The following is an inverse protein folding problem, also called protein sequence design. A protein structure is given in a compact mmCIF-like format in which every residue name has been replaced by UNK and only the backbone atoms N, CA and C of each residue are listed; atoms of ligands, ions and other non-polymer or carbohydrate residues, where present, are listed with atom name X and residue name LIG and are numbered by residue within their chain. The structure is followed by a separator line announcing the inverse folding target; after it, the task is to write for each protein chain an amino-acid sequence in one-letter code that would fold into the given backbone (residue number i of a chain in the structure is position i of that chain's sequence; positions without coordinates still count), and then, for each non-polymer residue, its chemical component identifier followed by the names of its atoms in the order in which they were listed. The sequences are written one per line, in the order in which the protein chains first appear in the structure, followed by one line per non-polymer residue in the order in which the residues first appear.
data_IF_531889106174
#
_entry.id   IF_531889106174
#
_cell.length_a   1.000
_cell.length_b   1.000
_cell.length_c   1.000
_cell.angle_alpha   90.00
_cell.angle_beta   90.00
_cell.angle_gamma   90.00
#
_symmetry.space_group_name_H-M   'P 1'
#
loop_
_entity.id
_entity.type
_entity.pdbx_description
1 polymer ?
#
# COMPACT_ATOMS: atom_id res chain seq x y z
N UNK A 1 20.24 -18.82 -5.08
CA UNK A 1 20.21 -16.74 -5.17
C UNK A 1 20.04 -16.45 -6.30
N UNK A 2 19.12 -16.15 -6.83
CA UNK A 2 18.76 -14.98 -7.85
C UNK A 2 19.23 -13.59 -7.71
N UNK A 3 19.93 -13.13 -8.99
CA UNK A 3 20.03 -11.85 -8.93
C UNK A 3 19.55 -10.85 -9.16
N UNK A 4 18.31 -10.99 -8.61
CA UNK A 4 16.91 -10.20 -8.80
C UNK A 4 17.22 -8.63 -8.09
N UNK A 5 17.15 -7.58 -9.08
CA UNK A 5 17.21 -6.17 -9.19
C UNK A 5 15.82 -5.72 -8.86
N UNK A 6 15.72 -5.10 -7.28
CA UNK A 6 14.67 -4.20 -6.73
C UNK A 6 14.84 -2.87 -7.06
N UNK A 7 13.67 -2.01 -7.71
CA UNK A 7 14.09 -0.93 -7.89
C UNK A 7 13.24 0.20 -6.63
N UNK A 8 14.13 1.04 -6.39
CA UNK A 8 13.48 1.56 -5.44
C UNK A 8 13.29 3.15 -6.09
N UNK A 9 11.65 3.37 -6.39
CA UNK A 9 11.41 4.45 -6.82
C UNK A 9 11.20 5.63 -6.02
N UNK A 10 11.89 6.79 -5.91
CA UNK A 10 11.60 8.06 -6.14
C UNK A 10 12.18 9.60 -6.46
N UNK A 11 11.63 10.36 -5.63
CA UNK A 11 11.83 11.62 -6.52
C UNK A 11 12.26 12.37 -5.27
N UNK A 12 13.08 13.50 -5.08
CA UNK A 12 13.95 14.02 -3.90
C UNK A 12 12.15 15.17 -3.18
N UNK A 13 11.22 15.47 -4.42
CA UNK A 13 10.11 16.51 -4.81
C UNK A 13 9.25 15.70 -3.53
N UNK A 14 9.26 14.20 -2.77
CA UNK A 14 8.26 13.87 -2.04
C UNK A 14 8.66 14.22 -0.09
N UNK A 15 10.13 14.38 -0.49
CA UNK A 15 10.60 14.35 0.91
C UNK A 15 10.49 15.99 1.23
N UNK A 16 9.88 17.14 0.70
CA UNK A 16 10.37 18.07 0.28
C UNK A 16 8.71 19.25 0.03
N UNK A 17 7.83 18.79 -0.72
CA UNK A 17 6.67 19.77 -1.17
C UNK A 17 5.72 19.00 -0.32
N UNK A 18 4.46 19.61 -0.43
CA UNK A 18 3.09 19.07 -0.15
C UNK A 18 3.11 18.95 1.18
N UNK A 19 3.37 20.24 1.76
CA UNK A 19 3.67 20.36 3.10
C UNK A 19 2.12 20.66 3.90
N UNK A 20 1.47 19.99 5.27
CA UNK A 20 0.64 20.46 5.81
C UNK A 20 0.74 22.02 6.11
N UNK A 21 -0.48 22.62 5.63
CA UNK A 21 -0.71 24.12 5.95
C UNK A 21 -0.16 24.46 7.76
N UNK A 22 -0.70 23.83 8.33
CA UNK A 22 -0.78 23.37 10.18
C UNK A 22 0.40 22.53 10.85
N UNK A 23 1.41 22.97 11.36
CA UNK A 23 2.42 22.36 11.76
C UNK A 23 1.24 21.90 13.42
N UNK A 24 0.44 21.90 13.47
CA UNK A 24 -0.53 21.91 15.04
C UNK A 24 -0.99 19.95 14.57
N UNK A 25 -0.64 19.19 15.82
CA UNK A 25 -1.46 17.97 15.68
C UNK A 25 -2.60 17.63 15.23
N UNK A 26 -3.35 17.68 14.49
CA UNK A 26 -4.12 17.25 13.48
C UNK A 26 -4.02 16.38 12.39
N UNK A 27 -5.06 15.54 12.33
CA UNK A 27 -5.19 14.31 11.50
C UNK A 27 -4.49 14.68 9.90
N UNK A 28 -4.65 15.74 9.28
CA UNK A 28 -4.01 15.59 8.27
C UNK A 28 -2.43 16.31 8.89
N UNK A 29 -1.90 16.60 9.69
CA UNK A 29 -0.34 17.14 9.95
C UNK A 29 0.27 15.69 9.49
N UNK A 30 -0.35 14.67 10.11
CA UNK A 30 0.65 13.41 10.50
C UNK A 30 1.24 13.30 8.81
N UNK A 31 0.24 13.36 7.51
CA UNK A 31 0.70 13.22 6.26
C UNK A 31 1.71 14.30 6.20
N UNK A 32 3.48 14.33 6.10
CA UNK A 32 4.07 15.41 6.25
C UNK A 32 5.41 14.73 5.21
N UNK A 33 5.98 15.33 4.38
CA UNK A 33 7.33 15.00 3.66
C UNK A 33 8.48 14.10 4.72
N UNK A 34 8.16 14.65 5.80
CA UNK A 34 9.07 13.68 6.80
C UNK A 34 9.25 12.48 6.70
N UNK A 35 7.80 11.98 6.29
CA UNK A 35 7.48 10.10 6.04
C UNK A 35 8.58 9.67 5.22
N UNK A 36 8.39 10.25 4.14
CA UNK A 36 9.55 10.03 3.10
C UNK A 36 11.25 9.97 3.60
N UNK A 37 11.31 11.43 3.65
CA UNK A 37 12.51 12.17 4.12
C UNK A 37 13.60 11.22 5.40
N UNK A 38 12.84 10.69 6.54
CA UNK A 38 13.18 9.81 7.23
C UNK A 38 13.70 8.29 6.92
N UNK A 39 12.60 7.51 5.71
CA UNK A 39 13.28 6.23 5.33
C UNK A 39 14.04 6.26 4.23
N UNK A 40 14.75 7.51 3.07
CA UNK A 40 15.56 8.15 2.66
C UNK A 40 16.50 8.07 3.66
N UNK A 41 17.06 8.50 4.83
CA UNK A 41 17.94 9.10 5.63
C UNK A 41 18.27 7.93 6.05
N UNK A 42 17.48 7.00 7.10
CA UNK A 42 17.77 5.48 7.07
C UNK A 42 18.30 4.72 6.07
N UNK A 43 17.69 4.55 4.36
CA UNK A 43 18.49 3.68 3.54
C UNK A 43 20.09 4.24 3.00
N UNK A 44 20.20 5.61 3.71
CA UNK A 44 21.56 5.91 3.15
C UNK A 44 22.56 5.70 4.08
N UNK A 45 21.82 5.60 5.77
CA UNK A 45 22.13 5.30 6.70
C UNK A 45 22.92 3.90 6.95
N UNK A 46 21.84 3.28 6.62
CA UNK A 46 22.30 1.41 6.48
C UNK A 46 22.92 1.05 5.33
N UNK A 47 23.41 1.96 4.02
CA UNK A 47 24.08 1.78 2.94
C UNK A 47 23.54 0.77 1.92
N UNK A 48 22.14 0.98 2.53
CA UNK A 48 21.68 0.04 1.28
C UNK A 48 21.13 -0.15 -0.18
N UNK A 49 21.79 1.36 -0.52
CA UNK A 49 22.04 1.81 -1.94
C UNK A 49 23.38 1.47 -2.45
N UNK A 50 24.10 0.78 -1.63
CA UNK A 50 25.25 0.07 -1.94
C UNK A 50 25.27 -1.46 -2.41
N UNK A 51 24.16 -2.12 -2.12
CA UNK A 51 23.87 -3.23 -2.32
C UNK A 51 23.54 -3.19 -3.68
N UNK A 52 24.21 -4.49 -4.83
CA UNK A 52 24.06 -4.78 -6.21
C UNK A 52 22.91 -4.58 -6.63
N UNK A 53 22.02 -5.53 -5.71
CA UNK A 53 20.57 -5.69 -6.28
C UNK A 53 19.99 -4.37 -6.41
N UNK A 54 20.13 -3.19 -5.79
CA UNK A 54 19.42 -1.89 -5.21
C UNK A 54 19.64 -1.07 -6.83
N UNK A 55 18.54 -1.31 -7.22
CA UNK A 55 18.80 0.52 -8.35
C UNK A 55 17.90 1.14 -7.79
N UNK A 56 18.31 2.57 -7.71
CA UNK A 56 17.35 3.91 -7.74
C UNK A 56 16.91 4.41 -8.71
N UNK A 57 15.76 4.86 -8.95
CA UNK A 57 14.76 4.95 -10.19
C UNK A 57 14.04 6.46 -9.64
N UNK A 58 14.40 7.04 -10.31
CA UNK A 58 13.27 8.55 -10.62
C UNK A 58 12.22 8.32 -11.46
N UNK A 59 10.96 8.81 -11.17
CA UNK A 59 9.97 8.39 -12.02
C UNK A 59 9.90 9.50 -13.09
N UNK A 60 9.48 9.29 -14.21
CA UNK A 60 9.72 10.52 -15.46
C UNK A 60 8.69 11.35 -14.91
N UNK A 61 8.18 12.73 -15.56
CA UNK A 61 6.99 13.36 -15.42
C UNK A 61 6.07 12.64 -16.23
N UNK A 62 4.95 12.88 -15.97
CA UNK A 62 3.36 12.31 -16.85
C UNK A 62 2.83 13.48 -17.00
N UNK A 63 2.19 13.61 -18.50
CA UNK A 63 0.93 14.13 -18.77
C UNK A 63 -0.48 14.10 -17.75
N UNK A 64 -1.03 15.02 -18.05
CA UNK A 64 -2.14 15.57 -17.42
C UNK A 64 -3.47 14.33 -17.60
N UNK A 65 -3.52 13.90 -19.03
CA UNK A 65 -3.98 12.73 -19.81
C UNK A 65 -4.20 11.47 -19.05
N UNK A 66 -3.22 11.02 -18.06
CA UNK A 66 -2.57 9.63 -17.79
C UNK A 66 -3.25 9.70 -16.54
N UNK A 67 -3.61 10.86 -15.78
CA UNK A 67 -4.48 11.36 -14.60
C UNK A 67 -6.19 11.18 -15.17
N UNK A 68 -6.55 11.23 -15.79
CA UNK A 68 -8.27 11.14 -16.69
C UNK A 68 -8.28 9.33 -17.16
N UNK A 69 -7.08 8.28 -16.73
CA UNK A 69 -7.40 7.16 -16.97
C UNK A 69 -8.47 6.61 -15.77
N UNK A 70 -7.96 7.27 -14.58
CA UNK A 70 -8.69 6.54 -13.10
C UNK A 70 -10.01 8.02 -13.32
N UNK A 71 -9.37 9.29 -12.83
CA UNK A 71 -10.11 10.56 -12.28
C UNK A 71 -10.68 11.15 -13.58
N UNK A 72 -12.27 11.54 -13.09
CA UNK A 72 -12.72 12.76 -13.86
C UNK A 72 -11.69 14.11 -13.73
N UNK A 73 -11.95 14.88 -15.24
CA UNK A 73 -11.55 16.05 -15.51
C UNK A 73 -12.34 16.78 -14.08
N UNK A 74 -12.88 16.67 -13.71
CA UNK A 74 -13.65 17.71 -12.81
C UNK A 74 -12.57 17.62 -11.23
N UNK A 75 -12.60 16.17 -10.94
CA UNK A 75 -11.39 16.03 -9.53
C UNK A 75 -10.34 16.55 -10.30
N UNK A 76 -9.58 16.30 -11.50
CA UNK A 76 -8.32 16.99 -12.04
C UNK A 76 -7.91 18.40 -11.86
N UNK A 77 -8.82 18.90 -12.31
CA UNK A 77 -9.16 20.50 -12.65
C UNK A 77 -9.54 21.17 -10.70
N UNK A 78 -10.16 20.33 -9.96
CA UNK A 78 -10.56 21.15 -8.83
C UNK A 78 -9.22 21.24 -8.14
N UNK A 79 -8.48 19.91 -8.31
CA UNK A 79 -7.33 19.91 -7.34
C UNK A 79 -5.79 20.75 -7.83
N UNK A 80 -5.74 20.53 -9.58
CA UNK A 80 -4.79 21.72 -10.37
C UNK A 80 -5.57 23.26 -10.09
N UNK A 81 -6.87 23.84 -9.40
CA UNK A 81 -6.85 25.18 -9.40
C UNK A 81 -7.31 25.38 -8.07
N UNK A 82 -7.28 25.06 -6.80
CA UNK A 82 -6.79 25.30 -5.46
C UNK A 82 -5.47 25.32 -5.44
N UNK A 83 -4.89 23.77 -5.49
CA UNK A 83 -2.99 24.24 -5.67
C UNK A 83 -2.55 25.54 -6.42
N UNK A 84 -3.14 25.83 -7.64
CA UNK A 84 -2.42 27.05 -7.95
C UNK A 84 -3.14 28.67 -7.23
N UNK A 85 -4.31 28.22 -6.46
CA UNK A 85 -5.21 28.71 -6.06
C UNK A 85 -4.10 29.34 -4.37
N UNK A 86 -3.23 28.99 -4.41
CA UNK A 86 -2.29 28.73 -3.17
C UNK A 86 -2.54 27.71 -2.10
N UNK A 87 -3.45 26.62 -2.07
CA UNK A 87 -3.48 25.22 -0.97
C UNK A 87 -5.18 25.63 -0.81
N UNK A 88 -5.04 24.81 0.47
CA UNK A 88 -6.44 24.59 1.31
C UNK A 88 -6.98 23.68 1.96
N UNK A 89 -7.91 22.95 2.80
CA UNK A 89 -8.52 22.23 2.89
C UNK A 89 -10.18 21.75 2.36
N UNK A 90 -9.20 20.53 1.57
CA UNK A 90 -10.82 19.86 0.60
C UNK A 90 -12.13 19.83 1.96
N UNK A 91 -11.53 18.85 2.77
CA UNK A 91 -12.38 18.16 3.88
C UNK A 91 -11.36 17.97 4.95
N UNK A 92 -11.93 17.28 6.38
CA UNK A 92 -10.87 16.98 7.65
C UNK A 92 -10.38 16.23 7.36
N UNK A 93 -9.92 15.58 6.08
CA UNK A 93 -8.61 14.52 5.66
C UNK A 93 -7.87 15.19 4.91
N UNK A 94 -8.50 15.81 3.55
CA UNK A 94 -7.78 16.22 2.76
C UNK A 94 -7.22 17.32 3.14
N UNK A 95 -5.71 17.62 2.64
CA UNK A 95 -5.66 19.09 2.03
C UNK A 95 -4.85 19.26 1.09
N UNK A 96 -4.71 20.57 0.37
CA UNK A 96 -3.78 20.56 -0.46
C UNK A 96 -3.04 22.07 -0.47
N UNK A 97 -1.85 21.77 -0.83
CA UNK A 97 -0.80 22.63 -0.61
C UNK A 97 -0.83 23.18 -2.26
N UNK A 98 0.43 24.25 -2.21
CA UNK A 98 0.25 25.01 -4.01
C UNK A 98 0.99 24.11 -4.92
N UNK A 99 1.62 22.77 -4.21
CA UNK A 99 2.80 21.89 -4.91
C UNK A 99 2.09 20.52 -4.93
N UNK A 100 0.95 20.78 -4.41
CA UNK A 100 0.04 19.59 -4.47
C UNK A 100 -0.45 18.81 -5.59
N UNK A 101 -1.03 19.26 -6.50
CA UNK A 101 -1.02 18.95 -8.06
C UNK A 101 0.06 18.18 -8.66
N UNK A 102 1.63 18.63 -8.61
CA UNK A 102 2.96 18.20 -9.04
C UNK A 102 2.98 17.57 -8.49
N UNK A 103 3.14 17.53 -7.39
CA UNK A 103 3.31 16.24 -6.24
C UNK A 103 3.28 14.55 -6.40
N UNK A 104 1.24 14.68 -6.85
CA UNK A 104 0.45 13.95 -6.94
C UNK A 104 0.65 13.26 -8.12
N UNK A 105 0.96 14.09 -8.97
CA UNK A 105 1.25 13.61 -10.57
C UNK A 105 2.63 12.93 -10.71
N UNK A 106 3.74 13.12 -9.87
CA UNK A 106 4.91 12.53 -9.71
C UNK A 106 4.64 10.92 -8.87
N UNK A 107 4.16 11.64 -7.52
CA UNK A 107 3.21 10.14 -6.78
C UNK A 107 2.93 9.18 -7.91
N UNK A 108 2.19 9.12 -8.65
CA UNK A 108 1.08 8.98 -9.58
C UNK A 108 2.28 7.82 -10.75
N UNK A 109 2.90 9.05 -11.14
CA UNK A 109 4.16 8.19 -12.10
C UNK A 109 5.31 7.74 -11.25
N UNK A 110 5.09 7.56 -9.94
CA UNK A 110 6.22 6.94 -9.72
C UNK A 110 5.72 5.52 -9.46
N UNK A 111 4.14 5.10 -9.16
CA UNK A 111 3.87 3.90 -8.95
C UNK A 111 3.47 3.34 -10.28
N UNK A 112 3.24 4.10 -11.63
CA UNK A 112 3.42 3.39 -12.23
C UNK A 112 4.54 3.47 -13.14
N UNK A 113 5.81 3.46 -12.93
CA UNK A 113 7.00 3.42 -13.14
C UNK A 113 7.36 2.08 -12.32
N UNK A 114 6.70 2.36 -11.19
CA UNK A 114 7.18 0.48 -10.37
C UNK A 114 6.69 -0.67 -10.80
N UNK A 115 5.69 -0.30 -11.06
CA UNK A 115 4.53 -1.75 -11.62
C UNK A 115 5.18 -1.93 -12.99
N UNK A 116 4.95 -1.11 -13.89
CA UNK A 116 5.51 -1.48 -15.31
C UNK A 116 6.68 -1.78 -15.61
N UNK A 117 7.86 -1.41 -14.71
CA UNK A 117 9.40 -2.04 -15.01
C UNK A 117 9.18 -3.46 -14.65
N UNK A 118 8.38 -4.16 -13.52
CA UNK A 118 8.43 -4.99 -12.93
C UNK A 118 7.30 -5.94 -13.88
N UNK A 119 6.34 -5.60 -14.75
CA UNK A 119 5.59 -6.13 -15.73
C UNK A 119 6.99 -6.38 -17.17
N UNK A 120 7.57 -5.89 -17.14
CA UNK A 120 8.41 -5.39 -18.55
C UNK A 120 9.86 -5.94 -18.08
N UNK A 121 9.95 -6.97 -16.90
CA UNK A 121 11.19 -7.48 -16.19
C UNK A 121 12.26 -6.42 -16.84
N UNK A 122 11.98 -5.00 -16.67
CA UNK A 122 13.13 -4.20 -16.61
C UNK A 122 14.00 -4.39 -14.83
N UNK A 123 13.58 -4.59 -13.89
CA UNK A 123 13.81 -5.05 -12.74
C UNK A 123 12.59 -6.03 -11.97
N UNK A 124 13.27 -6.97 -10.98
CA UNK A 124 12.64 -8.14 -11.02
C UNK A 124 10.88 -7.53 -9.87
N UNK A 125 11.44 -6.39 -8.98
CA UNK A 125 10.61 -6.22 -7.44
C UNK A 125 10.66 -4.80 -7.63
N UNK A 126 10.05 -3.99 -7.11
CA UNK A 126 9.83 -2.76 -7.03
C UNK A 126 9.21 -2.20 -5.45
N UNK A 127 9.57 -1.34 -5.14
CA UNK A 127 9.15 0.15 -3.94
C UNK A 127 9.19 0.94 -4.15
N UNK A 128 8.14 1.89 -4.28
CA UNK A 128 7.53 3.30 -4.58
C UNK A 128 7.67 3.94 -3.35
N UNK A 129 8.36 4.79 -3.10
CA UNK A 129 8.36 5.68 -1.93
C UNK A 129 7.82 7.30 -2.31
N UNK A 130 6.77 6.88 -2.47
CA UNK A 130 5.95 8.10 -3.08
C UNK A 130 4.98 8.84 -1.87
N UNK A 131 4.58 10.22 -1.97
CA UNK A 131 3.53 10.62 -1.41
C UNK A 131 2.83 12.18 -2.43
N UNK A 132 1.49 12.04 -2.04
CA UNK A 132 0.65 11.76 -1.36
C UNK A 132 0.40 10.14 -1.58
N UNK A 133 -0.59 9.46 -0.57
CA UNK A 133 -0.89 8.01 -0.26
C UNK A 133 -1.77 8.50 -1.65
N UNK A 134 -2.14 7.08 -2.09
CA UNK A 134 -3.92 6.87 -3.22
C UNK A 134 -5.09 5.90 -3.25
N UNK A 135 -4.66 5.04 -1.81
CA UNK A 135 -6.03 3.94 -1.80
C UNK A 135 -7.21 4.25 -1.36
N UNK A 136 -7.30 5.52 -0.84
CA UNK A 136 -8.33 6.14 -0.65
C UNK A 136 -8.95 6.80 -1.53
N UNK A 137 -8.09 6.87 -2.62
CA UNK A 137 -8.82 8.06 -3.34
C UNK A 137 -9.98 7.51 -4.45
N UNK A 138 -11.00 8.49 -4.54
CA UNK A 138 -12.13 7.60 -5.65
C UNK A 138 -11.92 8.26 -7.09
N UNK A 139 -12.71 8.28 -7.84
CA UNK A 139 -12.96 8.87 -9.70
C UNK A 139 -13.43 10.02 -9.57
N UNK A 140 -13.87 10.53 -8.30
CA UNK A 140 -14.40 12.15 -8.60
C UNK A 140 -14.08 12.80 -7.01
N UNK A 141 -13.27 11.91 -6.43
CA UNK A 141 -13.01 12.22 -4.71
C UNK A 141 -12.05 12.38 -4.34
N UNK A 142 -11.02 13.21 -3.25
CA UNK A 142 -10.17 13.09 -2.55
C UNK A 142 -10.68 12.64 -1.59
N UNK A 143 -10.01 11.70 -0.52
CA UNK A 143 -10.56 11.04 0.65
C UNK A 143 -9.00 10.27 1.79
N UNK A 144 -9.11 10.35 2.84
CA UNK A 144 -8.21 9.47 4.20
C UNK A 144 -6.44 10.20 2.87
N UNK A 145 -6.03 11.19 2.95
CA UNK A 145 -5.25 11.83 2.58
C UNK A 145 -4.69 11.80 1.76
N UNK A 146 -5.81 11.02 0.47
CA UNK A 146 -5.50 10.67 -1.02
C UNK A 146 -6.10 11.62 -2.08
N UNK A 147 -5.01 12.14 -2.96
CA UNK A 147 -5.16 13.34 -4.08
C UNK A 147 -6.05 12.05 -5.31
N UNK A 148 -4.89 10.88 -5.65
CA UNK A 148 -5.42 10.40 -6.95
C UNK A 148 -4.65 8.75 -6.27
N UNK A 149 -5.20 8.17 -7.33
CA UNK A 149 -5.15 7.07 -6.59
C UNK A 149 -4.10 6.03 -7.67
N UNK A 150 -3.19 5.87 -6.81
CA UNK A 150 -1.82 5.85 -7.80
C UNK A 150 -1.93 4.37 -7.82
N UNK A 151 -2.32 3.16 -7.32
CA UNK A 151 -2.16 1.72 -7.44
C UNK A 151 -3.53 1.42 -8.59
N UNK A 152 -4.66 2.07 -8.97
CA UNK A 152 -5.73 1.86 -9.93
C UNK A 152 -5.35 2.95 -11.31
N UNK A 153 -4.65 3.83 -11.29
CA UNK A 153 -4.05 4.48 -12.10
C UNK A 153 -3.02 3.45 -13.03
N UNK A 154 -2.27 2.87 -11.69
CA UNK A 154 -0.96 1.89 -12.70
C UNK A 154 -1.59 1.13 -13.28
N UNK A 155 -2.73 0.18 -12.76
CA UNK A 155 -3.36 -0.69 -13.29
C UNK A 155 -3.86 -0.53 -14.91
N UNK A 156 -4.73 0.60 -14.74
CA UNK A 156 -5.41 1.27 -15.98
C UNK A 156 -4.52 1.64 -16.88
N UNK A 157 -3.37 2.54 -16.79
CA UNK A 157 -2.32 2.60 -17.75
C UNK A 157 -1.33 1.31 -18.32
N UNK A 158 -1.42 0.58 -17.50
CA UNK A 158 -0.72 -0.74 -17.87
C UNK A 158 -2.09 -1.64 -19.02
N UNK A 159 -3.43 -1.73 -18.55
CA UNK A 159 -4.08 -1.82 -19.38
C UNK A 159 -4.64 -1.24 -20.58
N UNK A 160 -4.42 0.24 -20.62
CA UNK A 160 -4.84 1.22 -22.07
C UNK A 160 -3.32 1.47 -22.88
N UNK A 161 -2.21 1.66 -22.02
CA UNK A 161 -0.99 2.01 -22.68
C UNK A 161 0.06 1.18 -23.32
N UNK A 162 -0.45 0.07 -22.15
CA UNK A 162 0.86 -1.25 -22.25
C UNK A 162 0.11 -2.53 -23.28
N UNK A 163 -1.63 -2.67 -22.98
CA UNK A 163 -2.26 -3.61 -23.12
C UNK A 163 -1.62 -5.09 -22.47
N UNK A 164 -1.66 -5.09 -21.29
CA UNK A 164 -0.88 -5.75 -19.89
C UNK A 164 -2.49 -6.73 -20.11
N UNK A 165 -3.07 -7.52 -19.99
CA UNK A 165 -4.02 -8.36 -19.89
C UNK A 165 -4.10 -9.63 -19.12
N UNK A 166 -3.02 -9.29 -18.71
CA UNK A 166 -2.72 -10.37 -16.92
C UNK A 166 -3.21 -10.26 -15.97
N UNK A 167 -3.84 -11.22 -14.96
CA UNK A 167 -4.54 -10.77 -13.59
C UNK A 167 -3.63 -10.45 -12.75
N UNK A 168 -4.01 -8.82 -11.86
CA UNK A 168 -3.02 -8.76 -11.08
C UNK A 168 -4.42 -8.82 -9.84
N UNK A 169 -2.97 -9.45 -8.86
CA UNK A 169 -4.01 -9.17 -7.24
C UNK A 169 -3.08 -8.22 -6.42
N UNK A 170 -3.65 -7.32 -6.12
CA UNK A 170 -3.79 -6.17 -4.68
C UNK A 170 -3.69 -6.79 -3.40
N UNK A 171 -2.75 -6.89 -2.53
CA UNK A 171 -2.72 -6.73 -1.63
C UNK A 171 -2.62 -5.59 -0.24
N UNK A 172 -3.39 -4.96 0.31
CA UNK A 172 -3.33 -4.07 0.71
C UNK A 172 -3.51 -4.39 1.97
N UNK A 173 -2.18 -3.66 2.92
CA UNK A 173 -1.52 -4.31 4.50
C UNK A 173 -1.70 -2.69 5.37
N UNK A 174 -1.86 -1.48 4.46
CA UNK A 174 -2.60 -0.49 5.66
C UNK A 174 -3.56 -0.81 6.58
N UNK A 175 -3.43 0.08 7.36
CA UNK A 175 -4.16 -0.20 8.64
C UNK A 175 -5.85 0.31 8.47
N UNK A 176 -5.66 0.98 7.44
CA UNK A 176 -6.96 1.57 6.88
C UNK A 176 -7.49 0.74 5.54
N UNK A 177 -9.42 0.69 5.91
CA UNK A 177 -10.16 -0.20 4.14
C UNK A 177 -9.32 1.27 3.26
N UNK A 178 -8.87 0.79 1.78
CA UNK A 178 -8.67 1.19 0.61
C UNK A 178 -10.04 1.01 -0.48
N UNK A 179 -11.11 2.00 0.45
CA UNK A 179 -12.32 1.90 0.05
C UNK A 179 -12.46 2.72 -1.96
N UNK A 180 -11.46 3.54 -1.77
CA UNK A 180 -10.90 3.85 -3.32
C UNK A 180 -10.47 2.70 -4.41
N UNK A 181 -9.55 1.70 -3.54
CA UNK A 181 -9.16 0.64 -4.25
C UNK A 181 -10.12 -0.24 -4.70
N UNK A 182 -11.44 -0.98 -3.57
CA UNK A 182 -11.96 -1.48 -3.19
C UNK A 182 -13.27 -1.55 -4.83
N UNK A 183 -13.53 -0.07 -4.37
CA UNK A 183 -14.54 0.92 -5.11
C UNK A 183 -13.86 0.76 -7.15
N UNK A 184 -12.48 0.82 -7.51
CA UNK A 184 -12.39 0.84 -8.75
C UNK A 184 -12.32 -0.89 -9.38
N UNK A 185 -12.16 -1.44 -8.42
CA UNK A 185 -12.05 -3.01 -9.11
C UNK A 185 -13.12 -3.85 -8.59
N UNK A 186 -14.06 -2.97 -7.69
CA UNK A 186 -15.07 -4.18 -7.45
C UNK A 186 -15.76 -5.07 -8.13
N UNK A 187 -16.22 -4.50 -9.41
CA UNK A 187 -16.87 -5.42 -10.69
C UNK A 187 -15.86 -6.17 -11.79
N UNK A 188 -14.38 -5.97 -11.21
CA UNK A 188 -13.42 -6.70 -12.31
C UNK A 188 -12.86 -7.55 -12.16
N UNK A 189 -13.16 -8.84 -12.54
CA UNK A 189 -12.44 -10.15 -12.01
C UNK A 189 -11.16 -10.54 -12.30
N UNK A 190 -10.43 -9.31 -13.19
CA UNK A 190 -9.12 -9.37 -13.48
C UNK A 190 -8.74 -8.73 -12.36
N UNK A 191 -8.94 -8.41 -11.43
CA UNK A 191 -8.19 -7.66 -9.99
C UNK A 191 -8.85 -8.43 -8.92
N UNK A 192 -7.90 -8.90 -8.49
CA UNK A 192 -8.12 -9.59 -7.01
C UNK A 192 -7.64 -8.47 -5.82
N UNK A 193 -8.60 -7.72 -5.27
CA UNK A 193 -8.50 -6.89 -4.04
C UNK A 193 -8.75 -8.05 -2.95
N UNK A 194 -7.27 -7.65 -2.07
CA UNK A 194 -7.47 -8.21 -0.60
C UNK A 194 -6.82 -7.30 0.55
N UNK A 195 -8.06 -6.83 1.33
CA UNK A 195 -7.37 -6.09 2.29
C UNK A 195 -7.19 -6.05 3.95
N UNK A 196 -6.03 -6.58 4.22
CA UNK A 196 -6.44 -6.76 6.12
C UNK A 196 -5.86 -5.43 7.02
N UNK A 197 -7.34 -5.05 7.34
CA UNK A 197 -7.13 -3.94 8.04
C UNK A 197 -7.67 -3.69 9.71
N UNK A 198 -7.94 -2.76 10.49
CA UNK A 198 -9.22 -1.96 11.16
C UNK A 198 -10.33 -1.93 11.16
N UNK A 199 -10.83 -2.56 11.74
CA UNK A 199 -12.24 -2.60 11.33
C UNK A 199 -13.07 -2.20 12.95
N UNK A 200 -13.65 -1.46 13.03
CA UNK A 200 -14.95 -0.83 13.91
C UNK A 200 -15.68 -1.71 14.21
N UNK A 201 -15.69 -2.63 15.09
CA UNK A 201 -17.14 -3.71 14.79
C UNK A 201 -18.35 -2.87 15.45
N UNK A 202 -18.03 -2.19 16.88
CA UNK A 202 -19.14 -0.98 17.01
C UNK A 202 -19.73 -0.41 16.33
N UNK A 203 -18.88 0.12 15.18
CA UNK A 203 -19.84 1.32 13.96
C UNK A 203 -20.17 0.54 12.82
N UNK A 204 -21.44 0.87 12.16
CA UNK A 204 -21.31 0.33 10.76
C UNK A 204 -20.21 1.13 9.94
N UNK A 205 -19.38 0.54 9.03
CA UNK A 205 -18.80 1.02 8.46
C UNK A 205 -18.43 0.07 6.94
N UNK A 206 -17.66 0.63 5.74
CA UNK A 206 -17.32 0.04 5.20
C UNK A 206 -16.03 -0.53 5.05
N UNK A 207 -16.10 -2.01 4.19
CA UNK A 207 -15.14 -3.00 4.58
C UNK A 207 -15.30 -4.14 5.34
N UNK A 208 -16.30 -4.39 5.22
CA UNK A 208 -17.01 -5.47 5.93
C UNK A 208 -16.63 -6.25 5.23
N UNK A 209 -16.94 -8.15 5.87
CA UNK A 209 -16.76 -9.17 5.50
C UNK A 209 -17.54 -9.65 4.29
N UNK A 210 -18.80 -8.84 4.16
CA UNK A 210 -19.28 -9.68 3.46
C UNK A 210 -20.02 -8.30 2.23
N UNK A 211 -18.87 -7.47 1.75
CA UNK A 211 -18.41 -7.05 0.71
C UNK A 211 -17.61 -7.57 -0.43
N UNK A 212 -18.10 -8.26 -0.97
CA UNK A 212 -17.54 -9.66 -1.70
C UNK A 212 -17.04 -8.98 -3.35
N UNK A 213 -17.22 -7.72 -3.65
CA UNK A 213 -18.06 -7.29 -5.13
C UNK A 213 -19.09 -7.19 -5.99
N UNK A 214 -19.28 -7.17 -7.12
CA UNK A 214 -20.32 -7.30 -7.81
C UNK A 214 -20.23 -7.35 -9.45
N UNK A 215 -21.28 -8.22 -9.88
CA UNK A 215 -21.20 -8.23 -11.46
C UNK A 215 -20.52 -9.55 -11.52
N UNK A 216 -19.18 -9.54 -12.65
CA UNK A 216 -18.47 -10.75 -12.58
C UNK A 216 -17.49 -10.19 -11.82
N UNK A 217 -17.02 -9.62 -11.08
CA UNK A 217 -15.84 -9.35 -9.69
C UNK A 217 -16.53 -9.78 -8.44
N UNK A 218 -17.40 -10.05 -8.69
CA UNK A 218 -18.18 -11.27 -6.59
C UNK A 218 -17.00 -12.30 -6.64
N UNK A 219 -16.79 -12.52 -5.45
CA UNK A 219 -15.47 -13.36 -4.78
C UNK A 219 -14.15 -12.49 -4.98
N UNK A 220 -13.96 -11.39 -5.99
CA UNK A 220 -12.70 -10.57 -5.92
C UNK A 220 -12.28 -10.03 -5.37
N UNK A 221 -12.90 -9.13 -4.45
CA UNK A 221 -12.86 -8.29 -3.01
C UNK A 221 -13.05 -8.77 -1.93
N UNK A 222 -12.08 -8.81 -1.18
CA UNK A 222 -12.00 -9.67 0.31
C UNK A 222 -11.67 -8.88 1.14
N UNK A 223 -12.80 -8.37 2.03
CA UNK A 223 -12.13 -7.88 3.04
C UNK A 223 -11.71 -8.82 4.34
N UNK A 224 -10.81 -8.44 5.11
CA UNK A 224 -10.03 -9.30 6.37
C UNK A 224 -10.45 -8.29 7.41
N UNK A 225 -11.75 -8.01 7.69
CA UNK A 225 -11.65 -7.03 9.00
C UNK A 225 -10.79 -7.41 10.10
N UNK A 226 -9.96 -6.73 10.64
CA UNK A 226 -9.14 -6.89 12.03
C UNK A 226 -10.11 -6.11 13.21
N UNK A 227 -9.64 -6.87 14.47
CA UNK A 227 -10.05 -5.46 15.81
C UNK A 227 -8.49 -4.95 15.87
N UNK A 228 -8.73 -3.69 16.49
CA UNK A 228 -7.70 -3.13 16.94
C UNK A 228 -6.49 -4.12 17.70
N UNK A 229 -4.97 -3.36 17.29
CA UNK A 229 -4.47 -4.11 17.86
C UNK A 229 -3.56 -5.63 17.85
N UNK A 230 -3.75 -5.66 16.63
CA UNK A 230 -3.41 -7.15 15.82
C UNK A 230 -2.03 -7.07 16.29
N UNK A 231 -1.51 -8.36 16.63
CA UNK A 231 0.36 -8.80 16.41
C UNK A 231 0.34 -9.08 15.81
N UNK A 232 2.18 -9.41 15.83
CA UNK A 232 2.63 -9.61 14.19
C UNK A 232 2.75 -10.90 14.16
N UNK A 233 2.61 -12.01 14.93
CA UNK A 233 2.32 -13.51 14.83
C UNK A 233 0.66 -13.69 14.39
N UNK A 234 -0.57 -13.03 14.63
CA UNK A 234 -1.57 -12.90 13.76
C UNK A 234 -1.76 -12.59 12.50
N UNK A 235 -1.25 -10.96 11.75
CA UNK A 235 -0.51 -10.63 10.77
C UNK A 235 0.03 -11.45 10.29
N UNK A 236 1.10 -12.36 10.61
CA UNK A 236 1.34 -13.65 9.62
C UNK A 236 0.61 -14.38 9.12
N UNK A 237 0.02 -15.04 10.38
CA UNK A 237 -1.04 -16.20 10.17
C UNK A 237 -2.01 -15.34 8.91
N UNK A 238 -2.64 -14.14 9.36
CA UNK A 238 -3.02 -13.62 8.20
C UNK A 238 -2.73 -14.16 6.49
N UNK A 239 -1.38 -13.64 6.53
CA UNK A 239 -1.26 -13.85 5.00
C UNK A 239 -0.80 -15.29 4.95
N UNK A 240 -0.47 -16.60 5.23
CA UNK A 240 -0.60 -17.53 5.55
C UNK A 240 -2.53 -18.38 4.76
N UNK A 241 -3.34 -17.57 5.64
CA UNK A 241 -4.41 -17.47 5.83
C UNK A 241 -4.86 -17.21 3.82
N UNK A 242 -4.17 -15.98 3.61
CA UNK A 242 -4.43 -15.50 2.25
C UNK A 242 -3.79 -16.00 1.23
N UNK A 243 -3.03 -16.66 1.44
CA UNK A 243 -1.93 -17.54 0.39
C UNK A 243 -2.97 -18.43 -0.36
N UNK A 244 -3.68 -19.27 -0.26
CA UNK A 244 -4.63 -20.25 -0.73
C UNK A 244 -5.13 -20.02 -1.88
N UNK A 245 -5.59 -18.55 -1.60
CA UNK A 245 -6.79 -17.66 -2.45
C UNK A 245 -5.89 -16.64 -3.67
N UNK A 246 -4.72 -16.33 -3.17
CA UNK A 246 -3.33 -16.22 -3.92
C UNK A 246 -3.23 -17.34 -5.02
N UNK A 247 -2.84 -18.20 -4.40
CA UNK A 247 -2.66 -19.59 -5.09
C UNK A 247 -3.78 -19.58 -6.23
N UNK A 248 -4.69 -20.09 -5.97
CA UNK A 248 -6.27 -20.20 -6.79
C UNK A 248 -5.95 -19.33 -7.84
N UNK A 249 -6.12 -17.65 -7.43
CA UNK A 249 -6.18 -16.65 -8.12
C UNK A 249 -5.28 -16.92 -9.24
N UNK A 250 -3.82 -17.28 -9.07
CA UNK A 250 -2.89 -17.58 -10.09
C UNK A 250 -2.91 -15.85 -11.04
N UNK A 251 -2.07 -14.93 -10.06
CA UNK A 251 -1.83 -13.36 -10.71
C UNK A 251 -1.03 -13.62 -11.38
N UNK A 252 -0.86 -12.48 -12.09
CA UNK A 252 0.75 -12.78 -13.16
C UNK A 252 1.97 -11.95 -12.39
N UNK A 253 0.71 -10.85 -11.39
CA UNK A 253 1.66 -9.62 -10.79
C UNK A 253 1.02 -9.73 -9.43
N UNK A 254 1.90 -9.56 -8.23
CA UNK A 254 1.32 -8.71 -6.96
C UNK A 254 1.55 -7.19 -7.03
N UNK A 255 0.46 -6.94 -6.29
CA UNK A 255 0.34 -5.18 -5.77
C UNK A 255 0.70 -5.40 -4.65
N UNK A 256 1.40 -4.67 -3.44
CA UNK A 256 1.30 -4.73 -2.14
C UNK A 256 0.96 -2.73 -1.68
N UNK A 257 0.01 -2.25 -1.60
CA UNK A 257 -0.69 -1.25 -0.87
C UNK A 257 -0.19 -1.29 0.64
N UNK A 258 1.26 -0.95 0.80
CA UNK A 258 1.54 -0.84 1.64
C UNK A 258 1.66 0.23 2.36
N UNK A 259 0.80 0.41 3.57
CA UNK A 259 0.82 1.26 4.57
C UNK A 259 1.47 0.62 6.13
N UNK A 260 2.74 1.34 6.63
CA UNK A 260 3.37 1.37 7.74
C UNK A 260 2.28 1.60 9.49
N UNK A 261 1.20 1.94 9.20
CA UNK A 261 0.32 2.69 10.07
C UNK A 261 -0.53 1.36 10.94
N UNK A 262 0.06 -0.17 10.62
CA UNK A 262 0.01 -1.03 11.57
C UNK A 262 1.18 -1.17 12.58
N UNK A 263 2.36 -0.50 12.58
CA UNK A 263 2.98 -0.19 13.34
C UNK A 263 2.89 0.27 14.84
N UNK A 264 3.35 -0.14 15.70
CA UNK A 264 2.35 -0.18 17.06
C UNK A 264 2.99 0.93 17.72
N UNK A 265 3.90 2.33 17.09
CA UNK A 265 4.38 3.59 17.48
C UNK A 265 3.00 4.66 16.75
N UNK A 266 2.46 4.40 15.82
CA UNK A 266 1.47 4.91 14.81
C UNK A 266 0.83 5.66 15.44
N UNK A 267 0.73 6.95 15.22
CA UNK A 267 -0.17 7.95 15.52
C UNK A 267 -1.67 8.12 15.05
N UNK A 268 -1.81 7.26 13.74
CA UNK A 268 -2.93 6.74 13.15
C UNK A 268 -3.66 5.84 13.68
N UNK A 269 -3.00 4.78 12.86
CA UNK A 269 -3.28 3.29 12.98
C UNK A 269 -3.30 2.85 14.37
N UNK A 270 -3.79 1.80 14.82
CA UNK A 270 -4.04 1.05 16.07
C UNK A 270 -3.49 -0.82 16.17
N UNK A 271 -2.64 -0.76 15.04
CA UNK A 271 -1.56 -2.30 14.73
C UNK A 271 -0.82 -1.83 16.35
N UNK A 272 -0.38 -3.49 16.23
CA UNK A 272 0.80 -3.86 17.31
C UNK A 272 2.00 -4.23 16.43
N UNK A 273 2.10 -4.11 15.26
CA UNK A 273 3.23 -4.63 14.30
C UNK A 273 4.48 -4.33 14.65
N UNK A 274 5.59 -4.99 14.38
CA UNK A 274 7.05 -4.80 14.85
C UNK A 274 7.56 -4.41 13.86
N UNK A 275 9.15 -3.33 13.43
CA UNK A 275 9.38 -3.69 12.01
C UNK A 275 9.99 -5.25 11.55
N UNK A 276 10.18 -5.89 12.59
CA UNK A 276 10.12 -7.33 12.42
C UNK A 276 8.94 -8.06 11.49
N UNK A 277 7.73 -7.35 12.05
CA UNK A 277 6.25 -7.93 10.93
C UNK A 277 6.77 -8.16 9.46
N UNK A 278 7.07 -6.37 9.52
CA UNK A 278 7.51 -6.32 7.57
C UNK A 278 8.78 -7.10 7.25
N UNK A 279 10.00 -7.68 8.11
CA UNK A 279 10.83 -7.96 7.47
C UNK A 279 10.15 -9.65 7.14
N UNK A 280 9.40 -10.22 7.92
CA UNK A 280 9.07 -11.48 7.92
C UNK A 280 7.96 -11.54 6.74
N UNK A 281 6.92 -10.74 6.95
CA UNK A 281 5.71 -10.62 5.65
C UNK A 281 6.66 -9.94 4.57
N UNK A 282 7.63 -9.63 3.97
CA UNK A 282 8.45 -9.39 2.84
C UNK A 282 8.72 -10.69 2.64
N UNK A 283 9.92 -12.10 3.19
CA UNK A 283 9.78 -12.82 2.39
C UNK A 283 8.97 -13.82 2.41
N UNK A 284 7.89 -13.82 3.26
CA UNK A 284 7.16 -14.74 3.07
C UNK A 284 5.80 -14.11 1.87
N UNK A 285 5.44 -13.05 1.79
CA UNK A 285 5.17 -12.74 0.23
C UNK A 285 6.21 -12.88 -1.05
N UNK A 286 7.59 -12.36 -0.96
CA UNK A 286 8.12 -12.97 -2.12
C UNK A 286 7.99 -14.22 -2.34
N UNK A 287 8.60 -15.24 -1.76
CA UNK A 287 8.28 -17.00 -1.90
C UNK A 287 7.00 -16.76 -2.19
N UNK A 288 5.73 -16.46 -2.10
CA UNK A 288 4.48 -16.90 -2.81
C UNK A 288 5.00 -15.83 -4.16
N UNK A 289 5.10 -14.98 -4.39
CA UNK A 289 5.15 -14.13 -6.03
C UNK A 289 6.26 -15.26 -6.22
N UNK A 290 7.30 -15.60 -5.88
CA UNK A 290 8.70 -16.05 -6.41
C UNK A 290 7.47 -17.34 -7.07
N UNK A 291 6.42 -18.28 -6.68
CA UNK A 291 6.11 -19.30 -7.06
C UNK A 291 4.63 -18.92 -8.06
N UNK A 292 4.03 -17.72 -7.58
CA UNK A 292 2.67 -17.87 -8.47
C UNK A 292 3.07 -16.52 -9.71
N UNK A 293 3.83 -15.93 -9.60
CA UNK A 293 4.36 -14.73 -10.99
C UNK A 293 5.66 -14.30 -11.21
N UNK A 294 6.65 -15.48 -10.98
CA UNK A 294 8.09 -15.64 -10.78
C UNK A 294 9.00 -14.37 -10.20
N UNK A 295 8.03 -14.10 -9.75
CA UNK A 295 9.01 -12.75 -8.54
C UNK A 295 8.73 -11.09 -8.60
N UNK A 296 7.13 -11.22 -9.89
CA UNK A 296 7.00 -9.71 -10.34
C UNK A 296 6.10 -9.57 -8.86
N UNK A 297 6.57 -8.45 -8.46
CA UNK A 297 5.91 -7.79 -7.29
C UNK A 297 6.30 -6.40 -6.92
N UNK A 298 5.17 -5.62 -6.68
CA UNK A 298 5.82 -4.13 -6.21
C UNK A 298 5.04 -3.22 -5.44
N UNK A 299 5.72 -2.76 -4.71
CA UNK A 299 5.22 -2.31 -3.11
C UNK A 299 4.83 -0.74 -3.61
N UNK A 300 3.89 -0.46 -3.01
CA UNK A 300 3.90 1.40 -3.46
C UNK A 300 3.43 1.88 -1.80
N UNK A 301 3.99 2.92 -1.66
CA UNK A 301 4.04 3.18 -0.27
C UNK A 301 2.49 4.04 -0.33
N UNK A 302 1.85 3.70 1.05
CA UNK A 302 0.80 4.17 1.59
C UNK A 302 0.64 5.18 2.43
N UNK A 303 0.15 4.83 3.76
CA UNK A 303 0.33 4.90 4.86
C UNK A 303 1.06 4.95 5.72
N UNK A 304 1.09 5.03 7.23
CA UNK A 304 2.19 5.00 8.16
C UNK A 304 2.71 6.33 8.69
N UNK A 305 2.69 6.68 9.68
CA UNK A 305 3.00 8.20 10.56
C UNK A 305 3.64 8.34 11.32
N UNK A 306 4.32 6.78 11.95
CA UNK A 306 5.52 7.22 13.01
C UNK A 306 6.83 7.27 12.27
N UNK A 307 6.96 9.01 12.71
CA UNK A 307 8.31 9.35 11.87
C UNK A 307 9.46 8.56 12.43
N UNK A 308 9.75 8.21 13.45
CA UNK A 308 10.52 6.85 14.03
C UNK A 308 10.69 5.89 13.80
N UNK A 309 9.09 4.93 13.77
CA UNK A 309 8.56 3.69 13.05
C UNK A 309 8.87 3.69 11.74
N UNK A 310 8.89 4.48 10.60
CA UNK A 310 9.23 3.91 9.24
C UNK A 310 10.29 4.25 8.91
N UNK A 311 11.40 4.11 9.79
CA UNK A 311 12.73 3.91 9.04
C UNK A 311 13.04 2.55 9.48
N UNK A 312 12.46 1.91 10.77
CA UNK A 312 12.52 0.73 10.69
C UNK A 312 11.98 -0.49 10.02
N UNK A 313 10.28 0.12 9.92
CA UNK A 313 9.54 -0.83 9.21
C UNK A 313 10.19 -1.10 7.92
N UNK A 314 10.54 0.48 7.24
CA UNK A 314 11.10 0.21 5.83
C UNK A 314 12.24 -0.53 5.45
N UNK A 315 13.50 -0.06 6.44
CA UNK A 315 14.47 -1.49 6.72
C UNK A 315 14.04 -2.77 7.05
N UNK A 316 13.00 -3.18 7.76
CA UNK A 316 12.34 -4.23 7.84
C UNK A 316 12.16 -5.33 6.33
N UNK A 317 11.27 -4.40 5.84
CA UNK A 317 11.07 -5.05 4.06
C UNK A 317 12.14 -5.19 3.73
N UNK A 318 12.88 -4.08 3.56
CA UNK A 318 14.16 -3.99 2.25
C UNK A 318 14.81 -5.52 2.64
N UNK A 319 15.21 -5.44 3.97
CA UNK A 319 16.61 -6.38 4.50
C UNK A 319 15.61 -7.72 3.85
N UNK A 320 14.06 -8.34 4.36
CA UNK A 320 13.50 -9.09 4.12
C UNK A 320 13.74 -9.64 2.50
N UNK A 321 13.51 -8.59 1.62
CA UNK A 321 13.93 -8.66 0.10
C UNK A 321 15.17 -9.01 -0.32
N UNK A 322 16.03 -8.82 0.71
CA UNK A 322 17.34 -8.90 0.28
C UNK A 322 17.78 -10.39 0.58
N UNK A 323 16.85 -10.50 1.35
CA UNK A 323 17.16 -11.76 2.44
C UNK A 323 18.54 -11.64 3.30
N UNK A 324 18.99 -10.32 3.39
CA UNK A 324 19.96 -9.97 4.78
C UNK A 324 19.39 -10.35 6.11
N UNK A 325 20.55 -9.98 7.26
CA UNK A 325 19.65 -10.42 8.60
C UNK A 325 19.06 -8.96 8.79
N UNK A 326 17.91 -8.91 9.45
CA UNK A 326 17.30 -7.59 10.15
C UNK A 326 16.95 -8.02 11.91
N UNK A 327 17.17 -6.72 12.34
CA UNK A 327 16.80 -7.29 13.98
C UNK A 327 16.16 -5.77 14.27
N UNK A 328 15.33 -6.05 14.85
CA UNK A 328 14.68 -4.63 15.39
C UNK A 328 15.00 -3.94 16.55
N UNK A 329 14.93 -2.41 16.50
CA UNK A 329 15.76 -2.06 18.18
C UNK A 329 14.60 -2.89 19.12
N UNK A 330 15.64 -2.62 20.09
CA UNK A 330 15.41 -3.33 21.44
C UNK A 330 13.77 -2.35 22.30
N UNK A 331 13.52 -1.56 22.14
CA UNK A 331 12.54 -0.96 22.30
C UNK A 331 11.27 -1.30 21.83
N UNK A 332 11.28 -2.09 20.97
CA UNK A 332 10.12 -2.84 20.24
C UNK A 332 9.52 -3.96 21.17
N UNK A 333 10.74 -4.69 21.62
CA UNK A 333 10.28 -5.46 22.58
C UNK A 333 9.26 -5.39 23.70
N UNK A 334 9.37 -4.14 24.27
CA UNK A 334 8.46 -3.52 25.42
C UNK A 334 7.01 -3.53 25.09
N UNK A 335 6.65 -3.95 23.91
CA UNK A 335 5.16 -4.00 23.84
C UNK A 335 4.88 -5.38 23.35
N UNK A 336 5.74 -6.32 23.17
CA UNK A 336 5.44 -7.97 22.47
C UNK A 336 5.01 -8.33 23.41
N UNK A 337 5.08 -7.87 24.57
CA UNK A 337 3.82 -8.59 25.78
C UNK A 337 2.36 -8.22 25.91
N UNK A 338 1.69 -7.39 24.75
CA UNK A 338 0.13 -7.59 24.75
C UNK A 338 -0.22 -9.08 24.18
N UNK A 339 -1.07 -9.64 24.77
CA UNK A 339 -1.60 -11.03 24.13
C UNK A 339 -2.09 -11.09 23.31
N UNK A 340 -1.83 -11.36 22.15
CA UNK A 340 -2.83 -12.37 20.83
C UNK A 340 -3.92 -12.93 21.42
N UNK A 341 -4.83 -12.51 20.42
CA UNK A 341 -5.91 -12.82 20.98
C UNK A 341 -6.10 -13.70 19.84
N UNK A 342 -5.67 -15.10 19.31
CA UNK A 342 -6.08 -15.65 17.86
C UNK A 342 -7.54 -16.87 18.05
N UNK A 343 -8.38 -16.49 19.38
CA UNK A 343 -9.46 -16.51 19.02
C UNK A 343 -10.21 -15.71 18.40
N UNK A 344 -10.03 -14.34 18.26
CA UNK A 344 -10.76 -13.54 17.50
C UNK A 344 -10.58 -13.60 15.91
N UNK A 345 -9.23 -13.88 15.97
CA UNK A 345 -8.54 -14.37 14.41
C UNK A 345 -9.46 -15.71 13.62
N UNK A 346 -9.60 -16.64 14.33
CA UNK A 346 -9.90 -17.67 14.05
C UNK A 346 -11.12 -17.57 14.03
N UNK A 347 -12.49 -16.72 14.61
CA UNK A 347 -13.61 -16.38 14.33
C UNK A 347 -14.06 -15.79 12.96
N UNK A 348 -12.62 -14.77 12.88
CA UNK A 348 -12.69 -14.08 11.30
C UNK A 348 -12.61 -14.72 10.42
N UNK A 349 -11.26 -15.76 10.13
CA UNK A 349 -11.02 -17.16 9.60
C UNK A 349 -12.21 -17.99 8.61
N UNK A 350 -13.07 -18.20 10.18
CA UNK A 350 -14.17 -18.63 9.53
C UNK A 350 -15.61 -18.28 8.99
N UNK A 351 -15.88 -16.90 9.76
CA UNK A 351 -16.41 -16.15 9.05
C UNK A 351 -16.27 -15.47 7.59
N UNK A 352 -14.83 -15.56 7.60
CA UNK A 352 -14.29 -15.34 5.94
C UNK A 352 -14.77 -16.48 5.06
N UNK A 353 -13.94 -17.84 5.41
CA UNK A 353 -14.02 -18.78 4.50
C UNK A 353 -15.84 -19.03 4.44
N UNK A 354 -16.76 -18.65 5.32
CA UNK A 354 -18.22 -19.20 4.71
C UNK A 354 -18.69 -17.87 3.75
N UNK A 355 -17.94 -16.89 3.97
CA UNK A 355 -18.33 -16.07 2.89
C UNK A 355 -17.92 -16.25 1.26
N UNK A 356 -16.58 -16.50 1.34
CA UNK A 356 -15.79 -16.70 0.20
C UNK A 356 -15.93 -18.26 -0.23
N UNK A 357 -16.87 -19.01 0.14
CA UNK A 357 -16.17 -20.96 -0.06
C UNK A 357 -16.89 -20.79 -1.36
N UNK A 358 -18.31 -20.03 -1.77
CA UNK A 358 -19.07 -20.28 -3.16
C UNK A 358 -18.12 -19.77 -4.38
N UNK A 359 -16.94 -18.91 -3.91
CA UNK A 359 -16.35 -18.69 -4.82
C UNK A 359 -15.14 -19.05 -5.40
N UNK A 360 -14.27 -19.45 -4.11
CA UNK A 360 -12.52 -20.23 -3.72
C UNK A 360 -13.10 -21.70 -3.36
N UNK A 361 -12.24 -22.87 -4.01
CA UNK A 361 -12.17 -24.10 -4.11
C UNK A 361 -11.18 -24.37 -2.78
N UNK A 362 -10.10 -23.56 -2.83
CA UNK A 362 -9.34 -23.60 -1.59
C UNK A 362 -9.62 -23.82 0.21
N UNK A 363 -11.52 -23.88 0.04
CA UNK A 363 -11.90 -23.91 1.84
C UNK A 363 -12.99 -24.89 1.36
#
# INVERSE_FOLDING_TARGET
MTDNKIGIIYDEIFALKHAPPYPKPTFIAFEHPNRIRVMLEALKREQIFKNQRILKISPPRIEDNILELAHSKFHIDAIRRISEGGGGIIDDEVFVAPDTFEVSKMAVSGAITAVEKVVSREIDQSIALIRPPGHHAFRNKSSGLCIFNNIALSILYLRQQRNFSGKIAILDIDDHFGDGLAHYFYEDPSVLYISIHEYDFSQVDVGFINELGAGDGIGTNINVPVPEGISTDEFLELIDFVEPILREYAPSMLIIATGFDTYFADPIGNGHLTSEAFFDFSKKIMNIADQLCEGKIAFILEGGYSIIGLQYCILGLIKGLLNESYSSPSFEYLRRNEQSNFNNLEKIKKALIQMIKPYWNCF
#
